data_IF_080653415830
#
_entry.id   IF_080653415830
#
_cell.length_a   1.000
_cell.length_b   1.000
_cell.length_c   1.000
_cell.angle_alpha   90.00
_cell.angle_beta   90.00
_cell.angle_gamma   90.00
#
_symmetry.space_group_name_H-M   'P 1'
#
loop_
_entity.id
_entity.type
_entity.pdbx_description
1 polymer ?
#
# COMPACT_ATOMS: atom_id res chain seq x y z
N UNK A 1 -39.23 -14.47 49.77
CA UNK A 1 -39.37 -15.18 48.71
C UNK A 1 -37.77 -15.22 48.52
N UNK A 2 -37.08 -16.57 48.54
CA UNK A 2 -35.65 -16.64 48.20
C UNK A 2 -35.75 -16.83 46.96
N UNK A 3 -35.35 -16.19 46.28
CA UNK A 3 -34.68 -16.21 44.55
C UNK A 3 -34.04 -17.44 44.07
N UNK A 4 -34.75 -18.73 43.89
CA UNK A 4 -33.72 -19.92 43.89
C UNK A 4 -32.89 -19.63 42.66
N UNK A 5 -31.71 -19.16 42.75
CA UNK A 5 -30.82 -19.25 41.28
C UNK A 5 -30.98 -19.92 40.48
N UNK A 6 -31.04 -20.50 39.38
CA UNK A 6 -31.11 -21.52 38.45
C UNK A 6 -29.15 -21.88 38.28
N UNK A 7 -29.80 -23.33 38.62
CA UNK A 7 -28.51 -24.47 38.77
C UNK A 7 -27.73 -23.74 37.46
N UNK A 8 -26.61 -23.22 38.08
CA UNK A 8 -25.56 -22.77 36.93
C UNK A 8 -25.14 -24.31 35.80
N UNK A 9 -25.09 -23.98 34.71
CA UNK A 9 -24.50 -25.02 34.08
C UNK A 9 -23.17 -24.88 34.10
N UNK A 10 -22.61 -26.20 34.42
CA UNK A 10 -21.05 -26.79 35.16
C UNK A 10 -20.37 -27.49 33.73
N UNK A 11 -19.54 -27.39 33.71
CA UNK A 11 -18.16 -27.70 32.99
C UNK A 11 -17.99 -29.06 33.90
N UNK A 12 -17.85 -30.46 33.11
CA UNK A 12 -17.64 -31.51 34.02
C UNK A 12 -16.74 -32.72 33.19
N UNK A 13 -15.61 -32.86 34.00
CA UNK A 13 -14.46 -33.18 33.30
C UNK A 13 -14.38 -34.63 34.12
N UNK A 14 -13.91 -35.68 33.79
CA UNK A 14 -14.25 -36.99 34.56
C UNK A 14 -12.98 -37.70 33.94
N UNK A 15 -11.81 -38.77 34.81
CA UNK A 15 -10.74 -39.33 34.44
C UNK A 15 -9.73 -38.44 33.53
N UNK A 16 -9.30 -37.21 33.84
CA UNK A 16 -7.68 -36.72 33.00
C UNK A 16 -6.85 -37.41 33.43
N UNK A 17 -6.14 -37.89 32.28
CA UNK A 17 -5.07 -38.62 32.57
C UNK A 17 -3.67 -37.70 31.62
N UNK A 18 -3.73 -36.50 30.93
CA UNK A 18 -2.48 -35.79 30.28
C UNK A 18 -1.22 -35.45 30.94
N UNK A 19 -0.60 -35.87 30.53
CA UNK A 19 0.92 -35.45 31.13
C UNK A 19 0.78 -36.47 32.82
N UNK A 20 0.96 -35.82 33.69
CA UNK A 20 1.21 -35.90 34.92
C UNK A 20 -0.12 -36.14 35.86
N UNK A 21 -1.77 -35.79 35.49
CA UNK A 21 -2.39 -36.03 36.05
C UNK A 21 -3.09 -37.32 36.26
N UNK A 22 -3.19 -37.31 37.61
CA UNK A 22 -3.63 -38.30 37.99
C UNK A 22 -5.45 -39.04 38.12
N UNK A 23 -5.41 -38.81 36.93
CA UNK A 23 -7.11 -39.57 36.80
C UNK A 23 -7.87 -38.45 37.82
N UNK A 24 -7.95 -37.33 37.40
CA UNK A 24 -8.66 -36.56 37.94
C UNK A 24 -9.81 -35.95 37.59
N UNK A 25 -10.98 -35.81 38.13
CA UNK A 25 -12.34 -35.69 38.45
C UNK A 25 -12.64 -34.21 38.71
N UNK A 26 -13.47 -33.44 38.06
CA UNK A 26 -13.18 -31.94 38.51
C UNK A 26 -14.74 -31.43 37.91
N UNK A 27 -15.73 -30.82 38.45
CA UNK A 27 -16.52 -29.94 38.20
C UNK A 27 -16.60 -28.44 38.19
N UNK A 28 -16.32 -27.89 37.21
CA UNK A 28 -17.01 -26.20 37.05
C UNK A 28 -17.68 -25.69 37.06
N UNK A 29 -17.91 -24.27 37.08
CA UNK A 29 -18.94 -23.61 37.54
C UNK A 29 -19.11 -23.26 35.59
N UNK A 30 -19.46 -22.91 35.27
CA UNK A 30 -19.44 -22.39 33.42
C UNK A 30 -20.10 -20.80 33.75
N UNK A 31 -19.24 -19.82 33.36
CA UNK A 31 -19.88 -18.40 32.78
C UNK A 31 -18.95 -17.73 34.00
N UNK A 32 -18.39 -18.39 34.39
CA UNK A 32 -17.66 -17.49 35.74
C UNK A 32 -15.90 -17.64 35.39
N UNK A 33 -15.28 -16.82 36.04
CA UNK A 33 -13.90 -16.69 35.81
C UNK A 33 -12.78 -17.70 36.62
N UNK A 34 -12.64 -18.42 36.06
CA UNK A 34 -11.57 -19.67 36.77
C UNK A 34 -10.89 -19.27 36.59
N UNK A 35 -9.92 -19.41 37.94
CA UNK A 35 -8.21 -19.32 38.26
C UNK A 35 -7.53 -20.86 38.40
N UNK A 36 -6.75 -21.82 37.79
CA UNK A 36 -5.88 -22.39 38.14
C UNK A 36 -4.37 -21.96 38.79
N UNK A 37 -4.30 -22.50 40.00
CA UNK A 37 -3.30 -22.33 41.08
C UNK A 37 -2.54 -23.55 41.37
N UNK A 38 -1.28 -23.09 41.82
CA UNK A 38 -0.49 -24.42 42.42
C UNK A 38 1.01 -24.42 41.85
N UNK A 39 1.62 -25.36 42.47
CA UNK A 39 3.23 -24.78 42.22
C UNK A 39 3.60 -25.26 40.91
N UNK A 40 4.32 -25.05 40.15
CA UNK A 40 5.28 -25.14 38.78
C UNK A 40 5.02 -26.42 39.05
N UNK A 41 4.74 -27.03 37.47
CA UNK A 41 4.92 -28.80 37.45
C UNK A 41 3.71 -29.56 37.77
N UNK A 42 2.72 -28.36 38.85
CA UNK A 42 1.39 -29.10 39.25
C UNK A 42 0.69 -29.84 38.42
N UNK A 43 0.53 -29.91 37.10
CA UNK A 43 -0.54 -30.59 35.81
C UNK A 43 -1.24 -28.83 35.49
N UNK A 44 -1.45 -27.98 36.14
CA UNK A 44 -2.24 -27.03 35.61
C UNK A 44 -2.49 -26.31 34.35
N UNK A 45 -1.36 -26.86 33.55
CA UNK A 45 -1.28 -26.25 31.91
C UNK A 45 -1.81 -27.58 31.40
N UNK A 46 -1.22 -28.47 31.75
CA UNK A 46 -1.74 -30.25 31.10
C UNK A 46 -3.07 -30.25 31.03
N UNK A 47 -4.32 -29.88 32.54
CA UNK A 47 -5.21 -29.25 32.78
C UNK A 47 -6.18 -28.64 31.67
N UNK A 48 -5.84 -27.29 31.84
CA UNK A 48 -5.69 -26.55 30.85
C UNK A 48 -6.10 -25.85 29.57
N UNK A 49 -4.71 -26.52 29.02
CA UNK A 49 -4.23 -26.60 27.76
C UNK A 49 -4.36 -27.84 26.95
N UNK A 50 -3.69 -28.73 27.49
CA UNK A 50 -3.46 -29.99 26.88
C UNK A 50 -4.57 -31.11 27.35
N UNK A 51 -5.93 -30.38 27.79
CA UNK A 51 -7.01 -31.30 28.28
C UNK A 51 -8.15 -30.70 27.66
N UNK A 52 -8.48 -29.30 28.69
CA UNK A 52 -10.28 -28.58 28.47
C UNK A 52 -9.41 -27.72 27.18
N UNK A 53 -8.97 -27.19 26.81
CA UNK A 53 -8.73 -26.19 25.38
C UNK A 53 -8.31 -27.04 24.36
N UNK A 54 -7.52 -28.46 24.40
CA UNK A 54 -7.77 -29.24 23.17
C UNK A 54 -8.74 -29.48 23.10
N UNK A 55 -9.76 -30.84 23.75
CA UNK A 55 -10.55 -31.41 23.63
C UNK A 55 -12.12 -30.07 23.08
N UNK A 56 -11.81 -28.70 23.34
CA UNK A 56 -12.57 -27.74 23.25
C UNK A 56 -12.24 -27.60 22.14
N UNK A 57 -10.68 -27.19 21.55
CA UNK A 57 -10.85 -27.04 20.05
C UNK A 57 -11.17 -27.90 19.16
N UNK A 58 -10.72 -29.24 19.41
CA UNK A 58 -10.35 -30.69 18.78
C UNK A 58 -12.38 -30.43 18.18
N UNK A 59 -13.92 -30.79 19.27
CA UNK A 59 -14.60 -30.55 19.28
C UNK A 59 -15.47 -29.80 18.42
N UNK A 60 -14.66 -28.57 18.38
CA UNK A 60 -15.48 -27.39 17.16
C UNK A 60 -14.94 -27.34 15.87
N UNK A 61 -13.63 -27.96 15.70
CA UNK A 61 -13.09 -27.78 14.43
C UNK A 61 -13.59 -29.20 13.46
N UNK A 62 -14.10 -30.37 14.38
CA UNK A 62 -14.79 -31.86 13.95
C UNK A 62 -15.57 -31.17 13.31
N UNK A 63 -16.99 -29.96 13.65
CA UNK A 63 -18.32 -29.78 13.05
C UNK A 63 -17.83 -28.88 11.74
N UNK A 64 -16.39 -28.25 11.57
CA UNK A 64 -16.30 -27.26 10.54
C UNK A 64 -16.73 -27.95 8.97
N UNK A 65 -16.21 -28.99 8.59
CA UNK A 65 -16.41 -29.71 7.28
C UNK A 65 -15.84 -31.50 7.76
N UNK A 66 -16.15 -31.85 6.49
CA UNK A 66 -15.72 -33.39 6.54
C UNK A 66 -14.50 -33.63 6.13
N UNK A 67 -13.68 -32.74 5.61
CA UNK A 67 -12.67 -32.67 5.25
C UNK A 67 -11.95 -32.51 6.66
N UNK A 68 -12.02 -31.86 7.18
CA UNK A 68 -11.18 -30.95 8.34
C UNK A 68 -11.47 -32.14 9.24
N UNK A 69 -11.90 -33.27 9.68
CA UNK A 69 -12.13 -34.37 10.35
C UNK A 69 -11.28 -35.59 9.45
N UNK A 70 -10.54 -35.65 8.90
CA UNK A 70 -10.27 -36.48 7.74
C UNK A 70 -8.50 -36.08 8.83
N UNK A 71 -8.38 -34.59 8.98
CA UNK A 71 -6.87 -34.19 9.13
C UNK A 71 -6.84 -34.18 11.19
N UNK A 72 -7.59 -33.64 11.30
CA UNK A 72 -7.85 -33.90 12.87
C UNK A 72 -7.24 -35.33 13.66
N UNK A 73 -8.11 -36.41 12.70
CA UNK A 73 -7.83 -37.78 13.17
C UNK A 73 -6.95 -37.90 13.08
N UNK A 74 -6.04 -36.83 13.41
CA UNK A 74 -4.42 -37.51 13.61
C UNK A 74 -3.80 -36.53 14.36
N UNK A 75 -4.69 -35.56 15.17
CA UNK A 75 -4.07 -35.19 16.06
C UNK A 75 -4.39 -36.08 17.71
N UNK A 76 -3.71 -35.92 18.52
CA UNK A 76 -3.74 -37.20 19.72
C UNK A 76 -4.85 -36.54 20.54
N UNK A 77 -5.36 -37.46 20.66
CA UNK A 77 -6.83 -37.22 21.44
C UNK A 77 -6.61 -36.84 23.00
N UNK A 78 -6.43 -35.95 23.81
CA UNK A 78 -6.34 -35.83 25.40
C UNK A 78 -6.64 -36.98 26.26
N UNK A 79 -5.85 -37.74 26.69
CA UNK A 79 -6.18 -38.64 27.57
C UNK A 79 -7.25 -38.36 29.04
N UNK A 80 -8.88 -38.61 28.28
CA UNK A 80 -9.67 -38.34 29.27
C UNK A 80 -10.86 -39.01 29.38
N UNK A 81 -11.59 -39.47 30.17
CA UNK A 81 -12.77 -40.26 29.90
C UNK A 81 -14.10 -39.54 29.50
N UNK A 82 -14.62 -38.75 29.70
CA UNK A 82 -15.40 -37.54 29.62
C UNK A 82 -15.07 -36.54 30.09
N UNK A 83 -15.53 -35.90 29.03
CA UNK A 83 -15.81 -33.87 29.16
C UNK A 83 -17.68 -33.55 28.60
N UNK A 84 -18.10 -32.70 29.90
CA UNK A 84 -19.35 -32.65 29.80
C UNK A 84 -19.60 -31.08 29.93
N UNK A 85 -20.07 -29.58 28.82
CA UNK A 85 -20.30 -28.67 28.95
C UNK A 85 -19.52 -27.94 28.28
N UNK A 86 -18.47 -28.27 27.51
CA UNK A 86 -17.60 -28.09 27.07
C UNK A 86 -17.72 -26.81 25.71
N UNK A 87 -17.89 -25.33 25.83
CA UNK A 87 -17.62 -24.90 24.94
C UNK A 87 -16.49 -24.75 23.86
N UNK A 88 -16.85 -24.09 22.85
CA UNK A 88 -15.45 -24.20 21.74
C UNK A 88 -14.38 -23.34 22.57
N UNK A 89 -13.24 -23.65 22.37
CA UNK A 89 -12.00 -23.02 23.83
C UNK A 89 -11.09 -22.12 22.65
N UNK A 90 -10.58 -21.30 23.29
CA UNK A 90 -9.57 -20.30 22.77
C UNK A 90 -8.53 -19.83 23.43
N UNK A 91 -7.47 -20.47 23.20
CA UNK A 91 -5.90 -20.24 24.40
C UNK A 91 -5.79 -19.04 23.56
N UNK A 92 -5.31 -18.06 24.78
CA UNK A 92 -4.24 -16.98 24.98
C UNK A 92 -3.37 -17.53 25.68
N UNK A 93 -2.03 -17.58 25.07
CA UNK A 93 -0.54 -17.77 25.22
C UNK A 93 0.55 -16.47 25.21
N UNK A 94 1.28 -16.61 25.60
CA UNK A 94 2.36 -16.30 25.21
C UNK A 94 3.58 -16.54 24.30
N UNK A 95 2.81 -17.36 23.49
CA UNK A 95 4.12 -18.21 22.79
C UNK A 95 4.26 -17.31 21.73
N UNK A 96 5.61 -17.31 21.44
CA UNK A 96 6.36 -16.22 20.50
C UNK A 96 5.32 -16.69 18.78
N UNK A 97 4.14 -15.05 18.75
CA UNK A 97 4.30 -15.11 17.35
C UNK A 97 5.53 -15.09 16.39
N UNK A 98 5.19 -15.82 15.28
CA UNK A 98 6.34 -16.02 14.34
C UNK A 98 6.80 -14.19 14.18
N UNK A 99 7.88 -14.38 13.66
CA UNK A 99 8.49 -12.99 13.98
C UNK A 99 8.42 -12.52 12.45
N UNK A 100 7.33 -12.00 11.33
CA UNK A 100 7.46 -12.43 9.88
C UNK A 100 7.62 -10.54 10.29
N UNK A 101 8.39 -10.02 9.48
CA UNK A 101 9.04 -8.51 9.18
C UNK A 101 8.03 -7.40 9.04
N UNK A 102 7.11 -7.95 7.82
CA UNK A 102 5.58 -7.22 7.54
C UNK A 102 4.73 -7.50 8.70
N UNK A 103 4.94 -8.39 9.81
CA UNK A 103 3.51 -8.47 10.52
C UNK A 103 4.20 -6.93 11.50
N UNK A 104 3.19 -5.99 12.12
CA UNK A 104 2.93 -4.79 12.85
C UNK A 104 1.34 -5.02 13.71
N UNK A 105 1.72 -4.30 14.29
CA UNK A 105 0.70 -3.96 15.69
C UNK A 105 -0.48 -4.02 14.69
N UNK A 106 -0.95 -2.88 13.43
CA UNK A 106 -1.92 -2.79 13.44
C UNK A 106 -2.23 -3.82 12.11
N UNK A 107 -1.54 -4.51 11.41
CA UNK A 107 -2.01 -5.89 10.89
C UNK A 107 -2.30 -6.92 11.86
N UNK A 108 -2.14 -7.32 12.52
CA UNK A 108 -2.17 -8.22 13.91
C UNK A 108 -3.56 -8.08 14.51
N UNK A 109 -3.87 -6.51 14.37
CA UNK A 109 -5.20 -6.26 15.38
C UNK A 109 -6.12 -5.63 14.20
N UNK A 110 -5.71 -5.61 12.97
CA UNK A 110 -6.49 -5.54 11.62
C UNK A 110 -7.02 -4.37 11.49
N UNK A 111 -6.24 -3.16 12.67
CA UNK A 111 -6.78 -1.76 12.59
C UNK A 111 -6.22 -1.37 11.18
N UNK A 112 -4.56 -1.62 10.81
CA UNK A 112 -4.68 -0.77 9.43
C UNK A 112 -5.33 -1.19 8.16
N UNK A 113 -5.64 -2.40 8.35
CA UNK A 113 -7.20 -2.77 7.31
C UNK A 113 -8.23 -1.95 7.05
N UNK A 114 -8.99 -1.50 7.86
CA UNK A 114 -9.81 -0.29 8.64
C UNK A 114 -9.19 1.15 8.08
N UNK A 115 -7.67 0.95 8.12
CA UNK A 115 -7.44 2.40 7.71
C UNK A 115 -7.28 2.73 6.34
N UNK A 116 -6.45 1.38 5.74
CA UNK A 116 -6.39 1.04 4.18
C UNK A 116 -7.58 1.78 3.06
N UNK A 117 -8.99 0.97 4.57
CA UNK A 117 -10.32 1.54 3.81
C UNK A 117 -10.73 3.10 4.10
N UNK A 118 -9.98 3.71 4.91
CA UNK A 118 -10.51 5.00 5.36
C UNK A 118 -9.80 5.66 4.36
N UNK A 119 -8.60 5.76 4.44
CA UNK A 119 -7.77 6.54 3.28
C UNK A 119 -8.32 6.06 2.03
N UNK A 120 -8.55 5.09 1.59
CA UNK A 120 -9.36 4.72 0.06
C UNK A 120 -10.26 5.51 -0.19
N UNK A 121 -11.18 5.84 0.51
CA UNK A 121 -12.70 6.36 0.64
C UNK A 121 -12.92 7.82 0.86
N UNK A 122 -11.96 8.47 1.90
CA UNK A 122 -12.28 9.73 2.38
C UNK A 122 -10.53 10.87 1.97
N UNK A 123 -9.57 10.01 1.44
CA UNK A 123 -8.19 10.44 1.73
C UNK A 123 -7.97 11.76 0.16
N UNK A 124 -7.74 12.90 0.94
CA UNK A 124 -7.54 13.57 -0.46
C UNK A 124 -6.42 13.52 -1.18
N UNK A 125 -5.90 12.94 -2.35
CA UNK A 125 -4.53 12.47 -2.33
C UNK A 125 -3.80 13.73 -3.17
N UNK A 126 -2.66 13.85 -2.97
CA UNK A 126 -1.74 14.96 -3.17
C UNK A 126 -0.58 14.54 -4.25
N UNK A 127 -0.06 15.13 -4.92
CA UNK A 127 1.32 14.99 -5.85
C UNK A 127 2.52 14.76 -4.99
N UNK A 128 3.54 14.42 -5.00
CA UNK A 128 4.98 13.98 -3.80
C UNK A 128 5.41 15.19 -4.28
N UNK A 129 5.41 15.50 -5.73
CA UNK A 129 6.86 16.76 -6.39
C UNK A 129 5.80 17.95 -5.77
N UNK A 130 4.83 18.67 -6.52
CA UNK A 130 4.11 19.83 -5.93
C UNK A 130 3.34 19.98 -4.67
N UNK A 131 2.87 18.99 -4.43
CA UNK A 131 1.84 19.18 -2.99
C UNK A 131 0.02 19.37 -3.86
N UNK A 132 0.38 19.69 -4.78
CA UNK A 132 -1.10 20.39 -5.29
C UNK A 132 -2.32 19.03 -4.88
N UNK A 133 -3.39 19.15 -5.15
CA UNK A 133 -4.45 18.16 -5.50
C UNK A 133 -4.97 17.48 -6.55
N UNK A 134 -5.13 16.01 -6.30
CA UNK A 134 -4.69 15.19 -7.21
C UNK A 134 -6.11 15.03 -7.72
N UNK A 135 -6.91 15.44 -8.44
CA UNK A 135 -8.14 15.05 -8.93
C UNK A 135 -8.34 14.00 -10.43
N UNK A 136 -9.41 13.20 -10.31
CA UNK A 136 -9.91 12.69 -11.38
C UNK A 136 -11.42 13.12 -11.46
N UNK A 137 -11.56 14.00 -12.74
CA UNK A 137 -12.81 14.88 -12.82
C UNK A 137 -13.36 13.61 -13.94
N UNK A 138 -14.73 14.06 -14.03
CA UNK A 138 -16.00 13.43 -15.01
C UNK A 138 -16.04 14.56 -16.03
N UNK A 139 -16.19 14.56 -17.54
CA UNK A 139 -16.53 15.13 -18.34
C UNK A 139 -17.29 16.80 -17.75
N UNK A 140 -18.68 15.84 -17.00
CA UNK A 140 -19.57 16.54 -16.78
C UNK A 140 -19.20 17.65 -15.31
N UNK A 141 -18.39 17.20 -14.76
CA UNK A 141 -17.64 17.92 -13.64
C UNK A 141 -16.60 19.00 -14.03
N UNK A 142 -16.25 18.70 -15.33
CA UNK A 142 -15.37 19.83 -15.78
C UNK A 142 -16.20 21.12 -16.48
N UNK A 143 -17.41 20.50 -17.03
CA UNK A 143 -18.18 21.38 -17.66
C UNK A 143 -19.08 22.38 -16.61
N UNK A 144 -19.79 21.66 -15.13
CA UNK A 144 -20.07 22.56 -14.26
C UNK A 144 -19.17 23.08 -13.80
N UNK A 145 -17.63 22.90 -13.69
CA UNK A 145 -16.75 23.92 -13.40
C UNK A 145 -16.78 25.02 -14.38
N UNK A 146 -16.14 24.98 -15.67
CA UNK A 146 -16.42 25.83 -16.65
C UNK A 146 -17.91 26.54 -16.74
N UNK A 147 -18.83 26.33 -16.41
CA UNK A 147 -20.17 27.10 -16.09
C UNK A 147 -20.53 27.99 -15.13
N UNK A 148 -19.50 26.95 -13.95
CA UNK A 148 -19.74 28.19 -12.65
C UNK A 148 -18.97 29.53 -12.87
N UNK A 149 -17.94 29.89 -14.11
CA UNK A 149 -17.10 30.78 -13.81
C UNK A 149 -17.99 32.26 -14.29
N UNK A 150 -17.30 32.98 -14.20
CA UNK A 150 -18.32 34.58 -14.61
C UNK A 150 -18.66 34.35 -15.86
N UNK A 151 -19.77 34.83 -16.01
CA UNK A 151 -21.07 34.93 -17.34
C UNK A 151 -19.63 36.01 -18.35
N UNK A 152 -19.80 35.11 -19.38
CA UNK A 152 -18.49 36.39 -20.83
C UNK A 152 -17.18 35.74 -20.48
N UNK A 153 -16.74 35.14 -19.48
CA UNK A 153 -15.08 34.72 -19.78
C UNK A 153 -15.00 33.88 -20.75
N UNK A 154 -13.69 34.48 -21.34
CA UNK A 154 -13.43 33.78 -22.66
C UNK A 154 -12.42 32.83 -22.59
N UNK A 155 -12.39 31.78 -23.33
CA UNK A 155 -11.71 30.44 -23.24
C UNK A 155 -11.54 30.01 -24.44
N UNK A 156 -10.28 29.20 -24.62
CA UNK A 156 -10.05 28.05 -25.58
C UNK A 156 -9.99 27.04 -24.79
N UNK A 157 -10.33 25.66 -25.37
CA UNK A 157 -9.76 24.47 -25.45
C UNK A 157 -8.83 24.24 -25.98
N UNK A 158 -7.75 23.32 -25.40
CA UNK A 158 -6.54 22.57 -25.90
C UNK A 158 -6.65 21.57 -25.90
N UNK A 159 -6.28 20.87 -26.50
CA UNK A 159 -6.04 19.31 -26.52
C UNK A 159 -5.06 18.62 -26.26
N UNK A 160 -3.98 18.73 -25.82
CA UNK A 160 -2.61 18.51 -25.51
C UNK A 160 -2.24 16.94 -25.86
N UNK A 161 -1.77 17.05 -27.42
CA UNK A 161 -1.21 15.65 -28.09
C UNK A 161 -0.25 15.24 -28.08
N UNK A 162 1.04 16.06 -27.83
CA UNK A 162 2.07 15.71 -27.67
C UNK A 162 2.97 16.66 -26.83
N UNK A 163 3.39 16.25 -25.20
CA UNK A 163 4.12 17.14 -24.70
C UNK A 163 5.22 16.48 -24.28
N UNK A 164 6.46 17.20 -24.41
CA UNK A 164 7.79 17.46 -24.49
C UNK A 164 8.35 15.98 -25.00
N UNK A 165 7.86 15.90 -26.41
CA UNK A 165 8.36 15.00 -26.99
C UNK A 165 9.56 15.06 -28.46
N UNK A 166 10.64 14.61 -28.73
CA UNK A 166 11.45 15.36 -29.68
C UNK A 166 10.88 14.33 -31.22
N UNK A 167 10.37 15.08 -32.18
CA UNK A 167 9.95 14.71 -33.30
C UNK A 167 10.12 15.63 -34.50
N UNK A 168 9.73 15.71 -36.02
CA UNK A 168 9.39 16.56 -36.77
C UNK A 168 7.63 16.88 -36.91
N UNK A 169 6.91 15.75 -36.45
CA UNK A 169 5.50 15.77 -36.03
C UNK A 169 4.73 16.52 -37.57
N UNK A 170 5.26 16.18 -38.50
CA UNK A 170 4.36 16.11 -39.88
C UNK A 170 3.38 15.69 -40.40
N UNK A 171 3.49 14.66 -40.49
CA UNK A 171 2.47 13.39 -40.49
C UNK A 171 1.20 13.83 -39.25
N UNK A 172 1.58 13.70 -38.02
CA UNK A 172 0.65 14.38 -37.14
C UNK A 172 -0.17 15.04 -37.59
N UNK A 173 0.31 16.70 -38.25
CA UNK A 173 -0.56 18.06 -38.75
C UNK A 173 -1.39 17.61 -39.95
N UNK A 174 -0.55 16.66 -41.07
CA UNK A 174 -1.46 16.42 -41.83
C UNK A 174 -2.73 15.67 -41.54
N UNK A 175 -2.38 14.38 -40.19
CA UNK A 175 -4.21 13.95 -39.64
C UNK A 175 -4.68 14.36 -38.98
N UNK A 176 -4.59 16.02 -37.99
CA UNK A 176 -5.15 16.62 -37.71
C UNK A 176 -5.81 17.42 -38.65
N UNK A 177 -5.03 17.89 -39.59
CA UNK A 177 -6.17 18.51 -40.60
C UNK A 177 -7.14 17.89 -41.39
N UNK A 178 -6.69 16.84 -41.88
CA UNK A 178 -8.08 15.91 -42.32
C UNK A 178 -8.99 15.23 -41.36
N UNK A 179 -8.67 15.24 -40.06
CA UNK A 179 -9.80 15.45 -39.00
C UNK A 179 -10.46 16.65 -39.10
N UNK A 180 -9.69 17.85 -40.15
CA UNK A 180 -11.11 18.99 -39.56
C UNK A 180 -10.47 20.32 -38.69
N UNK A 181 -9.18 19.78 -38.04
CA UNK A 181 -8.99 21.29 -37.41
C UNK A 181 -8.05 22.02 -37.86
N UNK A 182 -7.99 22.99 -37.51
CA UNK A 182 -7.58 24.13 -38.42
C UNK A 182 -6.58 24.58 -37.55
N UNK A 183 -6.66 24.89 -36.48
CA UNK A 183 -5.52 25.30 -35.32
C UNK A 183 -5.11 25.06 -34.38
N UNK A 184 -3.76 24.76 -34.22
CA UNK A 184 -2.81 24.11 -32.98
C UNK A 184 -1.85 25.03 -32.38
N UNK A 185 -1.76 24.86 -30.92
CA UNK A 185 -0.71 25.92 -30.19
C UNK A 185 0.25 24.70 -30.31
N UNK A 186 1.67 25.16 -30.55
CA UNK A 186 3.13 24.89 -30.87
C UNK A 186 4.14 25.55 -29.93
N UNK A 187 4.48 24.95 -28.77
CA UNK A 187 5.80 25.53 -28.36
C UNK A 187 4.92 27.31 -27.50
N UNK A 188 3.73 26.92 -27.40
CA UNK A 188 3.20 28.58 -26.73
C UNK A 188 3.06 29.21 -28.62
N UNK A 189 2.65 29.22 -29.26
CA UNK A 189 2.59 29.87 -30.47
C UNK A 189 1.19 28.96 -31.29
N UNK A 190 0.28 30.13 -31.81
CA UNK A 190 -1.27 29.62 -31.98
C UNK A 190 -0.46 29.88 -33.30
N UNK A 191 -0.59 28.37 -34.24
CA UNK A 191 -0.13 28.21 -35.99
C UNK A 191 -1.86 27.87 -36.59
N UNK A 192 -1.68 28.11 -37.82
CA UNK A 192 -2.49 27.51 -38.77
C UNK A 192 -2.20 26.13 -39.20
N UNK A 193 -2.99 24.86 -39.21
CA UNK A 193 -2.36 23.83 -39.59
C UNK A 193 -1.75 23.26 -40.72
N UNK A 194 -2.68 24.45 -41.80
CA UNK A 194 -2.14 24.10 -43.19
C UNK A 194 -0.85 24.97 -43.61
N UNK A 195 -0.48 25.83 -42.44
CA UNK A 195 0.85 26.69 -42.70
C UNK A 195 2.11 26.20 -42.22
N UNK A 196 1.50 25.18 -41.00
CA UNK A 196 2.56 24.58 -40.19
C UNK A 196 3.83 23.57 -40.91
N UNK A 197 4.89 24.29 -40.22
CA UNK A 197 6.15 23.43 -41.44
C UNK A 197 6.74 22.90 -40.16
N UNK A 198 7.55 21.77 -40.73
CA UNK A 198 8.44 20.64 -39.87
C UNK A 198 8.74 21.26 -38.87
N UNK A 199 8.70 20.86 -37.66
CA UNK A 199 9.26 21.16 -36.53
C UNK A 199 11.17 20.60 -36.46
N UNK A 200 11.79 20.65 -35.34
CA UNK A 200 13.07 20.46 -35.53
C UNK A 200 13.24 19.45 -34.68
N UNK A 201 13.69 18.02 -35.47
CA UNK A 201 13.70 17.02 -35.16
C UNK A 201 14.60 16.42 -33.48
N UNK A 202 15.38 17.51 -33.13
CA UNK A 202 16.96 17.24 -32.02
C UNK A 202 16.04 18.02 -30.69
N UNK A 203 14.63 18.94 -31.13
CA UNK A 203 13.97 19.58 -29.94
C UNK A 203 13.15 19.05 -29.50
N UNK A 204 12.58 19.58 -28.03
CA UNK A 204 11.19 18.66 -27.56
C UNK A 204 10.47 19.70 -28.01
N UNK A 205 9.34 19.48 -28.32
CA UNK A 205 7.90 20.12 -28.67
C UNK A 205 6.48 19.99 -28.05
N UNK A 206 6.10 20.70 -27.87
CA UNK A 206 4.68 21.04 -26.84
C UNK A 206 3.41 21.50 -27.99
N UNK A 207 2.61 20.29 -28.20
CA UNK A 207 1.67 20.43 -29.62
C UNK A 207 0.09 20.21 -29.12
N UNK A 208 -0.52 21.26 -28.85
CA UNK A 208 -1.97 21.32 -28.32
C UNK A 208 -3.06 21.44 -29.50
N UNK A 209 -3.72 21.00 -29.72
CA UNK A 209 -4.90 21.63 -30.63
C UNK A 209 -5.90 22.02 -30.31
N UNK A 210 -6.17 23.19 -30.65
CA UNK A 210 -7.39 24.54 -30.54
C UNK A 210 -9.12 23.36 -31.04
N UNK A 211 -9.51 22.75 -29.97
CA UNK A 211 -10.52 22.42 -30.43
C UNK A 211 -11.89 23.01 -30.78
N UNK A 212 -12.15 24.14 -29.30
CA UNK A 212 -13.07 24.99 -29.58
C UNK A 212 -12.83 26.59 -28.81
N UNK A 213 -13.10 27.23 -29.44
CA UNK A 213 -13.35 28.52 -28.38
C UNK A 213 -14.16 29.26 -27.91
N UNK A 214 -14.73 29.66 -27.12
CA UNK A 214 -16.18 29.59 -26.10
C UNK A 214 -16.16 30.33 -25.09
N UNK A 215 -17.17 31.15 -25.25
CA UNK A 215 -17.69 32.23 -24.05
C UNK A 215 -18.18 31.48 -23.02
N UNK A 216 -18.27 31.59 -21.77
CA UNK A 216 -19.18 31.31 -20.76
C UNK A 216 -20.47 31.69 -20.97
N UNK A 217 -21.48 31.30 -21.17
CA UNK A 217 -23.14 31.64 -21.66
C UNK A 217 -24.39 30.54 -20.89
N UNK A 218 -25.20 30.66 -20.54
CA UNK A 218 -26.06 29.95 -19.94
C UNK A 218 -26.28 28.72 -21.47
N UNK A 219 -26.50 29.47 -22.43
CA UNK A 219 -26.78 28.73 -23.55
C UNK A 219 -25.86 27.79 -24.29
N UNK A 220 -24.60 28.41 -23.64
CA UNK A 220 -23.46 27.13 -24.33
C UNK A 220 -23.60 26.27 -23.56
N UNK A 221 -23.89 25.52 -22.51
CA UNK A 221 -23.51 24.35 -22.06
C UNK A 221 -23.41 23.42 -22.71
N UNK A 222 -24.14 23.17 -24.01
CA UNK A 222 -23.96 21.85 -24.50
C UNK A 222 -23.08 21.92 -25.69
N UNK A 223 -22.77 22.94 -26.05
CA UNK A 223 -21.64 23.01 -27.04
C UNK A 223 -20.03 23.10 -26.23
N UNK A 224 -20.25 23.57 -24.62
CA UNK A 224 -18.90 23.61 -23.93
C UNK A 224 -18.83 22.08 -23.25
N UNK A 225 -19.82 21.22 -23.21
CA UNK A 225 -20.06 19.64 -22.92
C UNK A 225 -19.52 18.84 -24.29
N UNK A 226 -19.71 18.91 -25.74
CA UNK A 226 -19.46 18.42 -27.01
C UNK A 226 -18.30 18.59 -27.13
N UNK A 227 -17.56 19.79 -26.58
CA UNK A 227 -16.23 20.35 -26.99
C UNK A 227 -15.00 19.96 -26.21
N UNK A 228 -15.35 19.58 -24.72
CA UNK A 228 -14.81 18.81 -23.39
C UNK A 228 -14.48 17.48 -23.71
N UNK A 229 -16.34 16.62 -24.13
CA UNK A 229 -15.87 15.32 -24.53
C UNK A 229 -14.84 15.00 -26.07
N UNK A 230 -14.97 16.32 -27.01
CA UNK A 230 -14.15 15.81 -28.30
C UNK A 230 -12.47 16.17 -27.74
N UNK A 231 -12.45 17.60 -26.65
CA UNK A 231 -10.91 17.61 -26.27
C UNK A 231 -10.45 16.39 -25.65
N UNK A 232 -11.34 15.76 -24.43
CA UNK A 232 -10.72 14.79 -24.43
C UNK A 232 -11.09 13.20 -24.53
N UNK A 233 -11.32 13.45 -25.69
CA UNK A 233 -11.27 11.93 -26.10
C UNK A 233 -9.82 12.21 -27.33
N UNK A 234 -9.57 13.19 -27.81
CA UNK A 234 -9.05 13.45 -28.75
C UNK A 234 -7.35 12.87 -27.69
N UNK A 235 -7.28 14.10 -26.71
CA UNK A 235 -5.90 13.66 -26.26
C UNK A 235 -5.57 12.58 -25.11
N UNK A 236 -6.64 11.48 -24.90
CA UNK A 236 -6.64 10.16 -24.02
C UNK A 236 -7.23 10.91 -22.62
N UNK A 237 -7.69 11.73 -22.63
CA UNK A 237 -8.81 11.77 -21.12
C UNK A 237 -8.17 12.85 -20.03
N UNK A 238 -7.27 14.05 -21.23
CA UNK A 238 -6.58 15.34 -20.75
C UNK A 238 -6.99 16.51 -21.55
N UNK A 239 -6.96 17.26 -21.01
CA UNK A 239 -7.31 19.25 -21.74
C UNK A 239 -6.49 20.39 -21.19
N UNK A 240 -6.63 21.05 -21.43
CA UNK A 240 -6.12 22.49 -21.23
C UNK A 240 -6.66 23.68 -21.37
N UNK A 241 -7.39 24.09 -20.30
CA UNK A 241 -8.32 25.28 -21.03
C UNK A 241 -7.25 26.58 -20.57
N UNK A 242 -7.43 27.34 -21.57
CA UNK A 242 -6.54 28.94 -21.58
C UNK A 242 -7.32 29.85 -21.33
N UNK A 243 -7.02 30.58 -20.42
CA UNK A 243 -8.49 31.53 -20.53
C UNK A 243 -7.15 32.68 -20.94
N UNK A 244 -8.33 33.38 -21.41
CA UNK A 244 -7.88 34.69 -22.67
C UNK A 244 -7.57 35.97 -21.59
N UNK A 245 -8.85 35.73 -20.83
CA UNK A 245 -8.86 37.07 -20.04
C UNK A 245 -8.23 37.36 -18.68
N UNK A 246 -7.93 36.02 -18.01
CA UNK A 246 -6.71 35.94 -16.99
C UNK A 246 -6.23 35.53 -17.56
N UNK A 247 -4.93 35.17 -18.54
CA UNK A 247 -4.05 34.84 -18.80
C UNK A 247 -3.48 33.51 -18.30
N UNK A 248 -4.18 32.82 -17.91
CA UNK A 248 -3.83 31.74 -16.70
C UNK A 248 -4.45 30.60 -17.48
N UNK A 249 -3.80 29.61 -17.48
CA UNK A 249 -4.32 27.97 -17.84
C UNK A 249 -4.17 27.21 -17.08
N UNK A 250 -5.11 25.67 -17.17
CA UNK A 250 -5.68 25.10 -16.37
C UNK A 250 -5.39 23.93 -16.76
N UNK A 251 -4.99 22.96 -16.54
CA UNK A 251 -5.46 21.20 -17.14
C UNK A 251 -6.67 20.46 -16.18
N UNK A 252 -7.15 19.92 -16.73
CA UNK A 252 -8.32 18.98 -16.56
C UNK A 252 -7.71 17.49 -16.54
N UNK A 253 -8.30 16.65 -16.16
CA UNK A 253 -8.12 15.61 -16.32
C UNK A 253 -9.34 14.21 -16.07
N UNK A 254 -9.69 13.30 -16.76
CA UNK A 254 -10.24 12.35 -16.67
C UNK A 254 -9.96 11.25 -15.42
N UNK A 255 -8.14 11.20 -15.59
CA UNK A 255 -7.49 10.27 -15.19
C UNK A 255 -6.93 10.94 -14.13
N UNK A 256 -6.57 10.22 -13.23
CA UNK A 256 -5.82 10.23 -11.61
C UNK A 256 -4.49 11.29 -11.73
N UNK A 257 -4.61 12.68 -12.06
CA UNK A 257 -3.15 13.10 -12.57
C UNK A 257 -2.71 14.57 -12.04
N UNK A 258 -1.76 14.38 -11.66
CA UNK A 258 -1.61 15.74 -11.11
C UNK A 258 -1.56 16.98 -12.08
N UNK A 259 -2.08 18.09 -11.89
CA UNK A 259 -2.08 19.34 -12.66
C UNK A 259 -1.21 20.42 -12.90
N UNK A 260 0.03 20.03 -12.35
CA UNK A 260 1.58 20.54 -13.01
C UNK A 260 2.01 19.21 -13.35
N UNK A 261 1.55 18.27 -14.61
CA UNK A 261 2.43 17.12 -14.88
C UNK A 261 3.41 16.48 -14.52
N UNK A 262 3.11 16.34 -13.02
CA UNK A 262 4.49 15.39 -12.73
C UNK A 262 4.17 14.01 -12.92
N UNK A 263 4.77 12.64 -12.95
CA UNK A 263 4.67 11.63 -13.08
C UNK A 263 4.37 10.89 -11.70
N UNK A 264 3.06 10.77 -11.76
CA UNK A 264 2.55 9.49 -10.98
C UNK A 264 2.95 8.39 -10.68
N UNK A 265 3.23 7.59 -9.41
CA UNK A 265 3.14 6.34 -9.48
C UNK A 265 2.21 5.55 -9.18
N UNK A 266 1.31 6.22 -8.43
CA UNK A 266 0.09 5.48 -8.46
C UNK A 266 -1.28 6.00 -9.75
N UNK A 267 -1.83 5.45 -10.39
CA UNK A 267 -2.74 5.60 -10.96
C UNK A 267 -4.39 5.50 -10.57
N UNK A 268 -3.97 4.86 -9.71
CA UNK A 268 -5.89 4.59 -8.82
C UNK A 268 -5.63 4.80 -7.25
N UNK A 269 -6.49 4.63 -6.55
CA UNK A 269 -6.72 4.95 -5.26
C UNK A 269 -8.00 3.70 -4.88
N UNK A 270 -7.25 2.96 -4.30
CA UNK A 270 -7.86 1.57 -3.48
C UNK A 270 -7.52 1.23 -2.19
N UNK A 271 -8.61 0.42 -1.73
CA UNK A 271 -7.60 -0.07 -0.05
C UNK A 271 -6.15 -0.25 -0.53
N UNK A 272 -6.16 -1.39 -1.25
CA UNK A 272 -4.65 -2.29 -1.64
C UNK A 272 -3.73 -1.12 -2.03
N UNK A 273 -3.48 -0.07 -2.40
CA UNK A 273 -2.99 0.65 -3.03
C UNK A 273 -2.17 1.52 -1.78
N UNK A 274 -2.55 1.20 -0.41
CA UNK A 274 -2.26 1.50 1.01
C UNK A 274 -1.60 0.33 1.55
N UNK A 275 -1.76 -0.49 0.86
CA UNK A 275 -0.78 -2.27 1.66
C UNK A 275 0.64 -1.95 1.06
N UNK A 276 1.50 -2.14 2.19
CA UNK A 276 2.42 -2.09 2.10
C UNK A 276 3.13 -4.06 2.12
N UNK A 277 2.13 -5.05 1.96
CA UNK A 277 2.30 -6.11 1.85
C UNK A 277 1.60 -6.38 0.50
N UNK A 278 1.10 -5.56 -0.72
CA UNK A 278 0.95 -6.01 -1.69
C UNK A 278 1.50 -5.00 -2.88
N UNK A 279 2.25 -5.38 -3.62
CA UNK A 279 3.47 -4.57 -4.76
C UNK A 279 2.63 -3.50 -4.82
N UNK A 280 1.36 -3.06 -5.24
CA UNK A 280 0.65 -1.84 -5.35
C UNK A 280 0.98 -0.73 -4.22
N UNK A 281 1.25 -1.14 -3.10
CA UNK A 281 1.33 -0.27 -2.03
C UNK A 281 2.70 -0.25 -1.79
N UNK A 282 3.20 -1.07 -1.40
CA UNK A 282 4.62 -1.47 -0.84
C UNK A 282 5.56 -0.18 -2.09
N UNK A 283 6.80 0.28 -0.95
CA UNK A 283 8.09 0.81 -1.39
C UNK A 283 8.90 -0.05 -2.45
N UNK A 284 9.37 0.55 -3.62
CA UNK A 284 10.06 -0.41 -4.65
C UNK A 284 11.39 -0.50 -4.05
N UNK A 285 11.71 0.30 -2.97
CA UNK A 285 13.16 0.14 -2.66
C UNK A 285 13.69 -1.07 -1.47
N UNK A 286 12.12 -0.98 -0.17
CA UNK A 286 12.35 -1.71 0.54
C UNK A 286 11.61 -2.60 -0.02
N UNK A 287 10.44 -3.34 -0.63
CA UNK A 287 9.40 -3.98 -0.97
C UNK A 287 8.39 -3.83 -0.21
N UNK A 288 8.04 -2.75 1.09
CA UNK A 288 7.68 -3.04 2.23
C UNK A 288 7.66 -3.18 3.33
N UNK A 289 8.93 -3.60 3.26
CA UNK A 289 9.70 -4.15 4.76
C UNK A 289 9.91 -2.55 5.66
N UNK A 290 9.79 -1.58 5.15
CA UNK A 290 10.54 -0.35 6.06
C UNK A 290 11.84 -0.39 6.55
N UNK A 291 12.87 -1.36 6.03
CA UNK A 291 14.08 -1.51 6.54
C UNK A 291 14.56 -1.85 5.37
N UNK A 292 16.15 -1.44 5.81
CA UNK A 292 17.40 -1.92 4.61
C UNK A 292 18.64 -2.26 5.36
N UNK A 293 19.08 -3.25 4.88
CA UNK A 293 20.35 -4.03 5.60
C UNK A 293 21.64 -2.88 5.16
N UNK A 294 22.02 -2.05 5.94
CA UNK A 294 23.19 -1.42 6.01
C UNK A 294 24.34 -1.74 6.61
N UNK A 295 25.45 -1.59 5.96
CA UNK A 295 26.93 -1.58 7.21
C UNK A 295 26.46 -0.26 8.07
N UNK A 296 26.86 -0.93 9.49
CA UNK A 296 27.48 0.06 10.24
C UNK A 296 28.38 0.49 10.74
N UNK A 297 29.00 1.77 10.54
CA UNK A 297 30.30 1.99 11.01
C UNK A 297 31.05 2.05 11.91
N UNK A 298 30.04 2.04 13.35
CA UNK A 298 30.36 2.08 14.65
C UNK A 298 30.58 0.08 14.72
N UNK A 299 30.33 -0.81 14.29
CA UNK A 299 30.18 -2.16 14.57
C UNK A 299 31.63 -2.36 13.29
N UNK A 300 32.06 -1.68 12.19
CA UNK A 300 33.27 -1.99 11.51
C UNK A 300 34.56 -1.39 12.21
N UNK A 301 34.17 -0.69 12.94
CA UNK A 301 35.31 -0.19 13.69
C UNK A 301 35.90 -0.21 15.30
N UNK A 302 36.60 -1.08 15.52
CA UNK A 302 36.83 -1.33 17.34
C UNK A 302 36.66 -0.50 17.95
N UNK A 303 37.71 -0.66 19.09
CA UNK A 303 38.42 0.19 19.79
C UNK A 303 39.17 1.36 19.26
N UNK A 304 38.72 2.51 18.70
CA UNK A 304 39.15 4.34 17.89
C UNK A 304 40.17 4.23 18.82
N UNK A 305 40.88 3.60 20.08
CA UNK A 305 42.19 4.05 20.27
C UNK A 305 43.15 3.18 19.80
N UNK A 306 43.01 1.53 18.93
CA UNK A 306 43.98 1.25 18.60
C UNK A 306 44.00 1.51 17.39
N UNK A 307 45.54 1.45 17.16
CA UNK A 307 46.29 1.62 15.71
C UNK A 307 45.39 0.22 14.61
N UNK A 308 45.38 0.66 13.45
CA UNK A 308 45.48 -0.30 12.41
C UNK A 308 46.04 -1.75 12.41
N UNK A 309 46.67 -1.87 12.30
CA UNK A 309 47.91 -2.86 12.68
C UNK A 309 47.47 -3.34 14.10
N UNK A 310 46.62 -3.20 15.39
CA UNK A 310 46.18 -3.48 15.99
C UNK A 310 44.80 -4.34 15.97
N UNK A 311 44.42 -4.11 14.61
CA UNK A 311 42.88 -4.60 14.03
C UNK A 311 41.75 -3.53 14.58
N UNK A 312 42.21 -2.33 14.37
CA UNK A 312 40.70 -1.24 14.81
C UNK A 312 39.60 -1.66 13.56
N UNK A 313 40.34 -1.96 12.60
CA UNK A 313 38.55 -2.67 11.74
C UNK A 313 38.52 -4.27 11.73
N UNK A 314 37.46 -4.33 12.36
CA UNK A 314 37.09 -5.51 13.24
C UNK A 314 36.98 -6.74 11.73
N UNK A 315 35.87 -6.10 10.65
CA UNK A 315 35.88 -7.09 9.32
C UNK A 315 37.69 -7.46 8.65
N UNK A 316 38.68 -6.83 8.86
CA UNK A 316 39.71 -7.00 8.40
C UNK A 316 40.79 -7.71 9.12
N UNK A 317 40.49 -7.62 10.62
CA UNK A 317 41.12 -8.08 11.63
C UNK A 317 41.17 -9.65 11.79
N UNK A 318 39.99 -10.71 11.08
CA UNK A 318 39.86 -11.61 12.06
C UNK A 318 40.82 -12.87 11.04
N UNK A 319 42.11 -12.81 12.12
CA UNK A 319 43.45 -13.82 11.42
C UNK A 319 42.11 -15.89 10.94
N UNK A 320 42.34 -15.71 9.74
CA UNK A 320 41.85 -17.17 8.82
C UNK A 320 41.60 -16.77 7.78
N UNK A 321 41.10 -15.54 7.20
CA UNK A 321 40.30 -15.52 6.06
C UNK A 321 41.45 -15.05 4.97
N UNK A 322 41.74 -15.52 3.64
CA UNK A 322 42.36 -15.27 2.72
C UNK A 322 42.66 -13.36 2.68
N UNK A 323 41.67 -12.86 2.77
CA UNK A 323 41.36 -11.23 2.92
C UNK A 323 42.60 -10.82 4.13
N UNK A 324 42.71 -11.19 5.56
CA UNK A 324 43.69 -10.35 6.53
C UNK A 324 44.86 -10.14 5.76
N UNK A 325 45.41 -11.08 4.96
CA UNK A 325 47.47 -10.81 4.61
C UNK A 325 47.15 -9.78 3.27
N UNK A 326 45.82 -10.17 2.51
CA UNK A 326 45.52 -9.01 1.11
C UNK A 326 45.56 -7.49 2.10
N UNK A 327 44.81 -7.18 2.72
CA UNK A 327 44.41 -5.64 3.11
C UNK A 327 45.93 -5.08 3.88
N UNK A 328 46.60 -6.17 4.76
CA UNK A 328 47.58 -5.95 5.56
C UNK A 328 48.52 -5.22 4.51
N UNK A 329 49.23 -6.19 3.66
CA UNK A 329 50.19 -5.79 2.13
C UNK A 329 49.73 -4.98 1.90
N UNK A 330 48.20 -4.49 1.67
CA UNK A 330 47.80 -3.20 0.59
C UNK A 330 48.07 -1.83 1.64
N UNK A 331 47.79 -2.01 2.88
CA UNK A 331 48.19 -1.01 4.19
C UNK A 331 49.66 -0.92 4.32
N UNK A 332 50.16 -1.67 4.22
CA UNK A 332 51.82 -1.48 4.27
C UNK A 332 52.53 -0.96 3.02
N UNK A 333 51.84 -1.62 1.88
CA UNK A 333 52.42 -0.65 0.93
C UNK A 333 52.08 0.69 0.78
N UNK A 334 50.89 1.37 1.13
CA UNK A 334 50.41 2.70 1.06
C UNK A 334 51.19 3.37 2.09
N UNK A 335 51.24 2.68 2.77
CA UNK A 335 52.80 3.46 4.21
C UNK A 335 53.63 3.18 3.90
N UNK A 336 54.70 2.78 2.83
CA UNK A 336 55.52 3.17 2.26
C UNK A 336 55.81 3.87 1.65
N UNK A 337 54.37 4.57 0.79
CA UNK A 337 54.31 5.58 -0.57
C UNK A 337 53.89 7.01 0.20
N UNK A 338 53.71 7.02 1.29
CA UNK A 338 53.66 8.16 2.37
C UNK A 338 54.28 8.57 3.19
#
# INVERSE_FOLDING_TARGET
MTIQQPKRAKLAIKGARVHNLKNLDLELPRDAMIVFTGLSGSGKSSLAFDTIFAEGQRRYVESLSAYARQFLGQVDRPDVDFIEGLSPAVSIDQKSTNRNPRSTVGTITEIHDYLRLLWARIGVPHCHVCNEVISKQTPQAIVDQLLALETGTKFQLLAPIVVQKKGEFQDLFVSLQSQGYARAVIDGETVVLAEAKALKKSYKHDISVVVDRLVVKPEAQSRITDSVETALKLAGGRIVVDFIDLKTQRVFSENLSCPNEHDLALTEIEPRTFSFNAPFGACQVCTGLGTKMAVDKDLVIGDEAASINQGVILPWSTQGKGLYSYFVRLLQGLAEDL
#
